data_IF_237397136028
#
_entry.id   IF_237397136028
#
_cell.length_a   1.000
_cell.length_b   1.000
_cell.length_c   1.000
_cell.angle_alpha   90.00
_cell.angle_beta   90.00
_cell.angle_gamma   90.00
#
_symmetry.space_group_name_H-M   'P 1'
#
loop_
_entity.id
_entity.type
_entity.pdbx_description
1 polymer ?
#
# COMPACT_ATOMS: atom_id res chain seq x y z
N UNK A 1 -25.57 49.29 -4.81
CA UNK A 1 -24.83 48.36 -5.17
C UNK A 1 -24.06 48.19 -5.76
N UNK A 2 -22.65 46.98 -5.08
CA UNK A 2 -21.89 45.91 -5.33
C UNK A 2 -20.58 46.83 -5.24
N UNK A 3 -19.86 47.09 -4.01
CA UNK A 3 -18.46 45.85 -4.14
C UNK A 3 -17.14 46.10 -4.42
N UNK A 4 -16.36 46.29 -3.24
CA UNK A 4 -14.98 47.14 -3.17
C UNK A 4 -14.11 46.47 -3.87
N UNK A 5 -13.41 47.04 -4.72
CA UNK A 5 -11.98 46.23 -5.42
C UNK A 5 -10.89 46.97 -4.61
N UNK A 6 -9.86 46.43 -3.52
CA UNK A 6 -8.53 46.80 -3.62
C UNK A 6 -7.11 45.79 -3.74
N UNK A 7 -6.71 45.93 -4.75
CA UNK A 7 -5.69 44.91 -4.43
C UNK A 7 -3.91 45.68 -3.71
N UNK A 8 -3.57 44.82 -3.47
CA UNK A 8 -2.00 45.11 -2.59
C UNK A 8 -1.59 44.57 -1.79
N UNK A 9 -1.29 43.53 -1.18
CA UNK A 9 0.34 43.91 -0.93
C UNK A 9 1.20 42.48 -0.66
N UNK A 10 2.66 42.98 -1.03
CA UNK A 10 4.05 42.37 -1.37
C UNK A 10 5.16 42.39 0.01
N UNK A 11 5.02 41.13 0.21
CA UNK A 11 6.48 40.99 0.99
C UNK A 11 6.40 41.32 2.48
N UNK A 12 6.97 40.61 3.49
CA UNK A 12 7.94 40.39 4.10
C UNK A 12 8.43 38.78 4.04
N UNK A 13 9.77 38.46 4.15
CA UNK A 13 10.69 37.53 3.56
C UNK A 13 11.62 37.63 5.06
N UNK A 14 11.44 36.26 5.55
CA UNK A 14 12.68 35.32 6.71
C UNK A 14 12.86 36.18 7.86
N UNK A 15 12.68 35.44 8.84
CA UNK A 15 13.34 34.70 9.89
C UNK A 15 12.47 33.74 10.83
N UNK A 16 12.90 32.01 10.47
CA UNK A 16 13.26 31.72 11.78
C UNK A 16 12.10 31.08 12.64
N UNK A 17 11.67 30.24 12.10
CA UNK A 17 11.11 28.70 12.89
C UNK A 17 10.24 27.92 12.02
N UNK A 18 10.71 26.62 11.77
CA UNK A 18 9.69 25.86 11.18
C UNK A 18 8.85 25.39 12.24
N UNK A 19 7.47 25.93 12.00
CA UNK A 19 6.77 25.08 12.84
C UNK A 19 7.19 23.07 12.46
N UNK A 20 7.43 22.55 12.82
CA UNK A 20 6.05 22.08 13.73
C UNK A 20 4.66 21.58 13.07
N UNK A 21 4.74 21.53 11.71
CA UNK A 21 4.11 20.54 10.89
C UNK A 21 4.00 18.98 11.32
N UNK A 22 3.93 18.48 12.38
CA UNK A 22 3.65 17.57 12.46
C UNK A 22 1.97 17.70 12.40
N UNK A 23 1.49 16.62 11.06
CA UNK A 23 0.44 16.43 10.85
C UNK A 23 -0.25 16.75 9.55
N UNK A 24 0.17 16.05 8.46
CA UNK A 24 -0.93 15.49 7.49
C UNK A 24 -0.94 14.11 7.00
N UNK A 25 -0.35 13.48 7.85
CA UNK A 25 -0.13 11.82 7.48
C UNK A 25 -1.33 11.31 8.15
N UNK A 26 -2.46 12.05 8.78
CA UNK A 26 -3.42 11.41 9.78
C UNK A 26 -4.46 10.84 8.71
N UNK A 27 -4.41 11.64 7.37
CA UNK A 27 -5.42 11.36 6.08
C UNK A 27 -4.72 9.68 5.45
N UNK A 28 -3.55 9.27 6.18
CA UNK A 28 -2.78 7.75 4.94
C UNK A 28 -3.02 6.93 5.86
N UNK A 29 -4.37 6.29 5.98
CA UNK A 29 -4.55 4.67 6.26
C UNK A 29 -3.92 4.10 5.58
N UNK A 30 -2.75 4.20 4.94
CA UNK A 30 -1.63 3.41 4.02
C UNK A 30 -0.58 2.54 4.83
N UNK A 31 -0.11 1.41 4.79
CA UNK A 31 0.89 1.05 5.55
C UNK A 31 2.04 0.72 4.44
N UNK A 32 3.19 1.14 4.63
CA UNK A 32 4.36 0.97 4.04
C UNK A 32 5.43 0.04 4.29
N UNK A 33 5.89 -0.62 3.56
CA UNK A 33 6.53 -1.70 3.53
C UNK A 33 8.51 -0.94 2.82
N UNK A 34 9.19 -0.73 3.23
CA UNK A 34 10.55 -0.24 3.22
C UNK A 34 11.65 -1.10 3.38
N UNK A 35 12.77 -1.48 2.50
CA UNK A 35 13.97 -2.03 2.92
C UNK A 35 14.93 -1.14 2.69
N UNK A 36 15.65 -0.77 3.48
CA UNK A 36 16.62 -0.09 4.02
C UNK A 36 18.00 -0.76 4.31
N UNK A 37 19.31 -0.04 3.42
CA UNK A 37 20.59 -0.49 3.40
C UNK A 37 20.80 -0.56 4.98
N UNK A 38 20.59 0.06 5.39
CA UNK A 38 21.44 -0.13 7.46
C UNK A 38 20.33 -0.32 8.60
N UNK A 39 19.04 -0.41 8.19
CA UNK A 39 18.09 -0.95 9.18
C UNK A 39 17.14 -2.36 8.40
N UNK A 40 17.50 -2.57 7.55
CA UNK A 40 16.85 -4.08 6.88
C UNK A 40 15.11 -3.20 6.54
N UNK A 41 14.19 -4.49 6.81
CA UNK A 41 13.34 -4.64 6.24
C UNK A 41 12.24 -3.54 7.57
N UNK A 42 11.64 -2.25 7.48
CA UNK A 42 10.73 -1.91 8.27
C UNK A 42 9.16 -2.06 7.68
N UNK A 43 8.67 -1.78 8.92
CA UNK A 43 7.21 -1.39 8.22
C UNK A 43 6.72 -0.25 9.24
N UNK A 44 6.08 0.54 8.48
CA UNK A 44 5.07 1.63 9.06
C UNK A 44 3.80 1.27 9.33
N UNK A 45 2.94 0.99 10.68
CA UNK A 45 1.82 0.79 11.03
C UNK A 45 1.54 -1.17 10.84
N UNK A 46 2.93 -1.66 11.05
CA UNK A 46 2.74 -3.13 11.26
C UNK A 46 4.07 -3.44 11.76
N UNK A 47 3.77 -4.86 12.11
CA UNK A 47 4.87 -6.05 12.22
C UNK A 47 5.62 -6.44 10.96
N UNK A 48 6.92 -6.57 11.29
CA UNK A 48 7.56 -7.23 10.39
C UNK A 48 8.33 -8.20 11.29
N UNK A 49 7.82 -9.34 10.30
CA UNK A 49 8.81 -10.61 10.36
C UNK A 49 9.67 -11.30 9.48
N UNK A 50 10.79 -11.50 9.60
CA UNK A 50 11.93 -12.03 8.84
C UNK A 50 12.22 -13.61 8.93
N UNK A 51 11.65 -14.63 8.04
CA UNK A 51 11.59 -15.54 7.99
C UNK A 51 12.23 -16.43 6.68
N UNK A 52 13.64 -16.57 6.91
CA UNK A 52 14.35 -17.17 5.59
C UNK A 52 14.68 -15.80 4.45
N UNK A 53 13.96 -16.36 3.36
CA UNK A 53 13.49 -15.16 2.51
C UNK A 53 12.16 -14.69 2.22
N UNK A 54 11.35 -14.92 3.09
CA UNK A 54 10.40 -14.10 3.34
C UNK A 54 10.29 -13.30 4.47
N UNK A 55 9.99 -12.39 3.90
CA UNK A 55 9.21 -11.12 4.78
C UNK A 55 8.52 -10.79 4.60
N UNK A 56 7.17 -11.19 6.07
CA UNK A 56 5.59 -11.43 6.17
C UNK A 56 5.97 -9.85 7.17
N UNK A 57 5.26 -8.97 6.59
CA UNK A 57 4.37 -8.30 7.55
C UNK A 57 2.89 -7.89 7.98
N UNK A 58 2.71 -7.75 9.19
CA UNK A 58 1.01 -7.63 9.44
C UNK A 58 1.23 -6.49 9.50
N UNK A 59 -0.04 -5.49 9.19
CA UNK A 59 -0.78 -4.69 9.22
C UNK A 59 -1.88 -4.69 10.45
N UNK A 60 -1.21 -3.46 11.45
CA UNK A 60 -1.81 -3.22 13.14
C UNK A 60 -2.58 -1.81 12.48
N UNK A 61 -2.74 -1.44 11.63
CA UNK A 61 -3.48 -0.49 11.30
C UNK A 61 -5.12 -0.75 10.71
N UNK A 62 -6.45 -0.05 11.34
CA UNK A 62 -7.60 0.39 11.63
C UNK A 62 -8.24 -0.08 10.38
N UNK A 63 -7.39 -0.02 9.41
CA UNK A 63 -7.94 0.16 8.06
C UNK A 63 -7.65 -1.12 7.41
N UNK A 64 -6.41 -1.42 6.96
CA UNK A 64 -5.93 -2.60 6.32
C UNK A 64 -6.57 -2.93 5.16
N UNK A 65 -6.46 -1.99 4.21
CA UNK A 65 -6.96 -1.94 2.95
C UNK A 65 -5.93 -1.28 1.70
N UNK A 66 -4.86 -0.90 1.93
CA UNK A 66 -3.97 0.24 1.20
C UNK A 66 -2.60 -0.21 1.96
N UNK A 67 -1.55 -1.09 0.39
CA UNK A 67 -0.10 -1.36 1.14
C UNK A 67 0.36 -0.45 -0.05
N UNK A 68 1.52 0.16 0.38
CA UNK A 68 3.15 0.37 -0.89
C UNK A 68 3.98 -0.68 -0.16
N UNK A 69 4.70 -1.28 -0.86
CA UNK A 69 5.77 -1.68 -1.44
C UNK A 69 7.07 -1.07 -2.09
N UNK A 70 7.67 -0.56 -0.88
CA UNK A 70 8.84 0.58 -1.37
C UNK A 70 9.97 0.07 -2.52
N UNK A 71 10.13 -0.96 -1.97
CA UNK A 71 11.11 -1.91 -2.57
C UNK A 71 11.12 -2.38 -3.88
N UNK A 72 9.66 -2.32 -4.17
CA UNK A 72 9.05 -2.65 -5.61
C UNK A 72 7.61 -1.39 -6.19
N UNK A 73 8.02 -0.41 -5.54
CA UNK A 73 7.18 0.73 -6.19
C UNK A 73 6.17 0.26 -5.97
N UNK A 74 5.12 -0.48 -5.41
CA UNK A 74 4.15 -1.57 -5.66
C UNK A 74 2.80 -0.99 -4.46
N UNK A 75 1.72 -0.38 -5.22
CA UNK A 75 0.62 0.45 -4.30
C UNK A 75 -0.35 -0.88 -4.50
N UNK A 76 -1.14 -1.90 -3.58
CA UNK A 76 -1.78 -2.34 -3.48
C UNK A 76 -3.55 -1.46 -2.50
N UNK A 77 -4.54 -1.68 -3.19
CA UNK A 77 -5.41 -1.09 -2.50
C UNK A 77 -6.62 -2.25 -2.89
N UNK A 78 -7.28 -2.27 -1.62
CA UNK A 78 -8.64 -3.45 -1.44
C UNK A 78 -9.78 -1.98 -1.16
N UNK A 79 -10.36 -2.55 -2.48
CA UNK A 79 -11.92 -1.72 -2.30
C UNK A 79 -12.59 -2.26 -1.23
N UNK A 80 -12.83 -3.97 -1.57
CA UNK A 80 -13.63 -4.04 -0.57
C UNK A 80 -12.53 -5.37 0.36
N UNK A 81 -12.85 -5.61 1.43
CA UNK A 81 -11.81 -6.51 1.81
C UNK A 81 -10.81 -6.23 2.92
N UNK A 82 -9.69 -6.61 3.68
CA UNK A 82 -8.93 -6.07 4.23
C UNK A 82 -7.35 -7.50 3.99
N UNK A 83 -6.75 -6.56 4.23
CA UNK A 83 -5.08 -7.56 4.04
C UNK A 83 -4.78 -8.15 5.82
N UNK A 84 -4.48 -9.42 5.97
CA UNK A 84 -4.44 -9.73 7.12
C UNK A 84 -2.90 -9.93 7.27
N UNK A 85 -2.19 -9.95 6.28
CA UNK A 85 -0.85 -10.15 6.01
C UNK A 85 -0.07 -9.64 4.48
N UNK A 86 1.40 -9.50 4.57
CA UNK A 86 1.74 -9.31 3.18
C UNK A 86 3.10 -10.07 3.19
N UNK A 87 3.51 -10.89 2.89
CA UNK A 87 4.91 -11.27 2.62
C UNK A 87 5.78 -11.04 0.97
N UNK A 88 6.46 -10.78 1.29
CA UNK A 88 8.07 -10.21 0.36
C UNK A 88 8.69 -10.99 0.39
N UNK A 89 8.66 -11.66 -0.69
CA UNK A 89 10.20 -12.56 -1.40
C UNK A 89 11.15 -12.40 -1.70
N UNK A 90 12.62 -12.18 -0.96
CA UNK A 90 13.63 -11.12 -1.15
C UNK A 90 14.30 -11.61 -2.81
N UNK A 91 14.12 -12.88 -2.64
CA UNK A 91 15.17 -13.90 -3.68
C UNK A 91 14.32 -14.02 -5.04
N UNK A 92 12.86 -14.28 -4.98
CA UNK A 92 12.25 -14.43 -6.11
C UNK A 92 11.57 -13.20 -6.10
N UNK A 93 11.37 -12.45 -5.91
CA UNK A 93 10.17 -11.26 -6.12
C UNK A 93 9.28 -11.69 -5.69
N UNK A 94 8.53 -12.30 -5.90
CA UNK A 94 7.21 -12.80 -5.56
C UNK A 94 6.56 -12.10 -4.02
N UNK A 95 5.38 -11.55 -4.10
CA UNK A 95 4.57 -10.89 -2.94
C UNK A 95 3.90 -11.64 -3.01
N UNK A 96 3.12 -12.33 -1.56
CA UNK A 96 2.18 -13.10 -1.38
C UNK A 96 1.56 -11.51 -0.38
N UNK A 97 -0.14 -12.09 -1.08
CA UNK A 97 -1.00 -11.62 -0.04
C UNK A 97 -2.08 -11.83 0.57
N UNK A 98 -1.91 -12.10 2.01
CA UNK A 98 -3.40 -12.72 2.69
C UNK A 98 -4.38 -12.17 2.92
N UNK A 99 -5.56 -12.49 2.26
CA UNK A 99 -6.81 -11.39 2.21
C UNK A 99 -7.88 -12.22 3.73
N UNK A 100 -8.36 -11.62 4.51
CA UNK A 100 -9.42 -11.68 5.61
C UNK A 100 -10.71 -12.83 5.02
N UNK A 101 -11.02 -13.37 5.83
CA UNK A 101 -12.04 -14.20 5.63
C UNK A 101 -12.89 -13.59 5.07
N UNK A 102 -13.96 -13.93 4.10
CA UNK A 102 -15.22 -13.44 3.86
C UNK A 102 -16.33 -13.29 4.95
N UNK A 103 -17.05 -11.80 5.00
CA UNK A 103 -18.18 -11.48 5.73
C UNK A 103 -19.82 -11.93 5.16
N UNK A 104 -20.39 -11.84 5.42
CA UNK A 104 -21.70 -11.44 4.83
C UNK A 104 -21.85 -10.56 4.04
N UNK A 105 -21.39 -9.36 4.26
CA UNK A 105 -21.08 -7.74 3.36
C UNK A 105 -20.15 -7.86 2.51
N UNK A 106 -18.94 -8.80 2.62
CA UNK A 106 -18.07 -8.70 1.48
C UNK A 106 -17.58 -10.31 1.37
N UNK A 107 -18.18 -10.64 0.35
CA UNK A 107 -18.10 -12.06 -0.15
C UNK A 107 -17.05 -12.01 -0.91
N UNK A 108 -16.39 -11.09 -2.23
CA UNK A 108 -15.29 -11.23 -2.42
C UNK A 108 -14.43 -9.33 -2.33
N UNK A 109 -13.49 -9.47 -2.60
CA UNK A 109 -12.13 -8.65 -2.62
C UNK A 109 -11.65 -8.46 -3.76
N UNK A 110 -11.59 -6.85 -3.93
CA UNK A 110 -11.67 -5.98 -5.41
C UNK A 110 -10.21 -5.43 -5.14
N UNK A 111 -8.79 -5.92 -5.67
CA UNK A 111 -7.93 -5.76 -5.28
C UNK A 111 -7.05 -4.73 -6.89
N UNK A 112 -6.86 -3.61 -6.30
CA UNK A 112 -6.09 -2.57 -7.46
C UNK A 112 -4.43 -2.69 -7.21
N UNK A 113 -3.94 -3.08 -8.31
CA UNK A 113 -2.45 -3.41 -8.56
C UNK A 113 -1.90 -2.32 -8.94
N UNK A 114 -1.47 -1.43 -8.86
CA UNK A 114 -0.69 -0.19 -9.42
C UNK A 114 0.99 -0.22 -9.22
N UNK A 115 1.80 0.34 -9.66
CA UNK A 115 2.80 0.57 -9.57
C UNK A 115 3.58 2.25 -10.06
N UNK A 116 3.02 3.24 -9.33
CA UNK A 116 3.39 4.61 -9.45
C UNK A 116 5.12 5.06 -9.36
N UNK A 117 5.51 4.18 -8.84
CA UNK A 117 7.04 4.43 -8.69
C UNK A 117 7.70 3.02 -10.03
N UNK A 118 8.55 3.49 -10.96
CA UNK A 118 9.17 2.78 -11.87
C UNK A 118 10.50 2.78 -10.79
N UNK A 119 10.38 1.18 -10.31
CA UNK A 119 11.82 0.67 -9.62
C UNK A 119 13.01 0.25 -10.43
N UNK A 120 14.07 0.66 -11.07
CA UNK A 120 14.79 0.28 -12.08
C UNK A 120 15.07 -1.65 -11.43
N UNK A 121 15.14 -2.36 -12.53
CA UNK A 121 15.11 -4.22 -12.22
C UNK A 121 13.59 -4.53 -11.58
N UNK A 122 12.91 -4.01 -12.06
CA UNK A 122 11.31 -4.32 -11.23
C UNK A 122 10.53 -4.77 -12.44
N UNK A 123 9.89 -5.38 -12.53
CA UNK A 123 8.61 -5.55 -13.88
C UNK A 123 7.54 -5.40 -13.50
N UNK A 124 6.48 -5.95 -14.59
CA UNK A 124 5.44 -5.66 -14.04
C UNK A 124 4.44 -6.75 -13.34
N UNK A 125 3.72 -6.20 -12.18
CA UNK A 125 3.29 -7.25 -11.26
C UNK A 125 2.06 -7.40 -11.43
N UNK A 126 1.51 -8.79 -11.68
CA UNK A 126 0.49 -8.99 -11.86
C UNK A 126 0.01 -10.35 -10.76
N UNK A 127 -1.06 -10.66 -10.64
CA UNK A 127 -1.47 -12.02 -9.90
C UNK A 127 -1.14 -13.59 -10.89
N UNK A 128 -0.47 -14.44 -10.23
CA UNK A 128 -0.17 -15.38 -10.61
C UNK A 128 -1.68 -16.43 -11.07
N UNK A 129 -2.60 -16.19 -10.76
CA UNK A 129 -3.98 -16.49 -10.73
C UNK A 129 -4.64 -16.12 -11.97
N UNK A 130 -5.21 -16.77 -12.65
CA UNK A 130 -6.41 -15.53 -13.30
C UNK A 130 -7.55 -15.37 -13.05
N UNK A 131 -7.40 -14.04 -12.95
CA UNK A 131 -8.57 -13.45 -12.05
C UNK A 131 -9.02 -12.62 -13.46
N UNK A 132 -10.35 -12.36 -13.15
CA UNK A 132 -11.33 -11.69 -13.47
C UNK A 132 -11.54 -10.12 -13.11
N UNK A 133 -11.17 -9.35 -13.93
CA UNK A 133 -11.25 -8.04 -13.78
C UNK A 133 -12.31 -7.38 -13.72
N UNK A 134 -12.63 -6.94 -12.89
CA UNK A 134 -13.85 -5.65 -12.93
C UNK A 134 -13.35 -4.28 -12.51
N UNK A 135 -14.24 -3.43 -13.30
CA UNK A 135 -13.93 -2.10 -13.15
C UNK A 135 -12.70 -1.76 -12.71
N UNK A 136 -11.70 -2.15 -13.40
CA UNK A 136 -10.02 -1.95 -13.18
C UNK A 136 -9.30 -2.62 -11.82
N UNK A 137 -10.11 -3.25 -11.03
CA UNK A 137 -9.86 -3.79 -9.87
C UNK A 137 -9.86 -5.31 -10.25
N UNK A 138 -8.68 -6.43 -9.61
CA UNK A 138 -8.69 -8.07 -9.64
C UNK A 138 -10.23 -8.31 -8.74
N UNK A 139 -11.07 -9.01 -9.07
CA UNK A 139 -12.01 -9.45 -8.13
C UNK A 139 -12.05 -10.97 -7.39
N UNK A 140 -11.83 -10.88 -6.71
CA UNK A 140 -10.87 -12.17 -5.71
C UNK A 140 -12.19 -12.82 -5.42
N UNK A 141 -12.72 -13.92 -5.29
CA UNK A 141 -13.18 -14.69 -4.02
C UNK A 141 -13.18 -14.99 -2.81
N UNK A 142 -13.02 -14.53 -1.83
CA UNK A 142 -13.09 -14.50 -0.89
C UNK A 142 -13.49 -16.33 -0.06
N UNK A 143 -12.64 -16.61 0.47
CA UNK A 143 -13.13 -17.96 1.35
C UNK A 143 -13.55 -17.75 3.03
N UNK A 144 -14.27 -18.81 3.48
CA UNK A 144 -14.61 -18.40 5.57
C UNK A 144 -13.12 -18.73 5.99
N UNK A 145 -11.90 -18.72 5.38
CA UNK A 145 -10.51 -19.27 5.83
C UNK A 145 -9.59 -17.56 5.37
N UNK A 146 -8.51 -17.42 5.71
CA UNK A 146 -7.75 -16.35 4.77
C UNK A 146 -7.28 -17.07 3.64
N UNK A 147 -7.49 -15.84 2.89
CA UNK A 147 -7.38 -16.15 1.29
C UNK A 147 -5.97 -15.78 0.69
N UNK A 148 -5.33 -16.62 0.12
CA UNK A 148 -4.10 -16.07 -0.19
C UNK A 148 -3.86 -15.95 -1.62
N UNK A 149 -3.18 -15.14 -2.01
CA UNK A 149 -2.66 -14.31 -3.84
C UNK A 149 -1.12 -14.42 -3.61
N UNK A 150 -0.88 -14.60 -4.41
CA UNK A 150 0.56 -14.29 -5.27
C UNK A 150 0.70 -13.63 -6.13
N UNK A 151 1.46 -12.50 -6.48
CA UNK A 151 1.29 -11.87 -7.59
C UNK A 151 3.17 -12.17 -7.63
N UNK A 152 3.33 -11.72 -8.76
CA UNK A 152 4.79 -11.90 -9.33
C UNK A 152 5.09 -10.91 -10.53
N UNK A 153 6.21 -10.31 -11.11
CA UNK A 153 6.72 -9.41 -11.58
C UNK A 153 7.10 -9.64 -13.51
N UNK A 154 6.44 -10.78 -13.41
CA UNK A 154 6.65 -11.13 -14.81
C UNK A 154 7.78 -11.51 -15.23
N UNK A 155 8.80 -11.24 -14.97
CA UNK A 155 10.48 -11.41 -15.53
C UNK A 155 11.29 -12.52 -15.28
#
# INVERSE_FOLDING_TARGET
>A
MIWCRVSGFRLIDLTGRLPGDYDPNFFGHAFNIVNHPDFGWLAFGGNVKVDGDWVSVQPLDSFRMRVYVASRGLWLTLDAGRFEAVEVNTRTHAIRIALSPQTPDTPQARLHVEQPAKVTGVGTYRPRLQLTTERDAYAIPLKRTTTWIELTDGK
#
